data_IF_826321217736
#
_entry.id   IF_826321217736
#
_cell.length_a   1.000
_cell.length_b   1.000
_cell.length_c   1.000
_cell.angle_alpha   90.00
_cell.angle_beta   90.00
_cell.angle_gamma   90.00
#
_symmetry.space_group_name_H-M   'P 1'
#
loop_
_entity.id
_entity.type
_entity.pdbx_description
1 polymer ?
#
# COMPACT_ATOMS: atom_id res chain seq x y z
N UNK A 1 14.30 -10.24 11.89
CA UNK A 1 13.50 -10.85 10.81
C UNK A 1 11.92 -10.26 10.58
N UNK A 2 11.65 -9.97 9.54
CA UNK A 2 10.41 -9.80 9.06
C UNK A 2 9.48 -9.18 9.68
N UNK A 3 8.36 -8.49 9.79
CA UNK A 3 7.58 -8.52 10.23
C UNK A 3 6.61 -9.11 9.48
N UNK A 4 5.35 -10.23 10.10
CA UNK A 4 4.42 -10.48 9.18
C UNK A 4 3.32 -10.83 10.26
N UNK A 5 1.79 -9.83 9.57
CA UNK A 5 0.74 -10.21 10.60
C UNK A 5 -0.42 -10.30 9.51
N UNK A 6 -1.42 -11.21 10.10
CA UNK A 6 -2.72 -11.83 9.30
C UNK A 6 -3.67 -10.42 9.17
N UNK A 7 -4.13 -10.25 7.99
CA UNK A 7 -5.32 -8.86 8.02
C UNK A 7 -6.26 -9.09 8.09
N UNK A 8 -6.85 -8.01 9.37
CA UNK A 8 -7.76 -7.86 10.28
C UNK A 8 -8.79 -6.27 9.55
N UNK A 9 -8.71 -5.93 8.77
CA UNK A 9 -9.50 -4.67 8.56
C UNK A 9 -9.78 -4.45 7.17
N UNK A 10 -9.67 -5.40 6.21
CA UNK A 10 -10.12 -5.32 4.96
C UNK A 10 -11.10 -6.18 4.29
N UNK A 11 -11.98 -6.59 3.63
CA UNK A 11 -12.72 -7.25 3.20
C UNK A 11 -11.75 -8.01 1.80
N UNK A 12 -10.79 -7.32 1.46
CA UNK A 12 -10.02 -8.40 0.30
C UNK A 12 -9.10 -8.81 0.80
N UNK A 13 -7.94 -9.73 -0.26
CA UNK A 13 -7.62 -11.05 0.77
C UNK A 13 -5.81 -10.01 0.34
N UNK A 14 -5.85 -9.00 1.42
CA UNK A 14 -4.63 -8.29 1.72
C UNK A 14 -3.38 -8.94 1.88
N UNK A 15 -3.21 -10.51 2.33
CA UNK A 15 -2.53 -11.50 2.65
C UNK A 15 -1.81 -11.59 0.99
N UNK A 16 -3.01 -12.10 0.11
CA UNK A 16 -2.39 -12.62 -1.22
C UNK A 16 -2.23 -11.69 -1.74
N UNK A 17 -2.60 -10.12 -1.70
CA UNK A 17 -2.07 -9.53 -2.63
C UNK A 17 -0.69 -8.52 -2.30
N UNK A 18 -0.26 -8.72 -0.96
CA UNK A 18 1.00 -8.72 0.00
C UNK A 18 2.12 -9.82 -0.78
N UNK A 19 1.72 -10.79 -1.03
CA UNK A 19 2.45 -11.52 -1.25
C UNK A 19 2.91 -11.67 -2.73
N UNK A 20 1.94 -11.45 -3.54
CA UNK A 20 1.99 -11.52 -5.31
C UNK A 20 3.07 -10.27 -5.14
N UNK A 21 2.91 -9.22 -4.80
CA UNK A 21 3.94 -7.74 -4.72
C UNK A 21 5.44 -8.27 -4.82
N UNK A 22 5.01 -9.18 -3.37
CA UNK A 22 6.87 -9.59 -2.95
C UNK A 22 7.26 -10.76 -4.17
N UNK A 23 6.82 -11.51 -4.34
CA UNK A 23 7.08 -12.11 -5.51
C UNK A 23 7.37 -11.69 -6.93
N UNK A 24 6.61 -10.42 -7.33
CA UNK A 24 7.07 -10.38 -8.48
C UNK A 24 8.02 -9.15 -8.09
N UNK A 25 8.34 -8.47 -7.14
CA UNK A 25 9.16 -7.59 -7.04
C UNK A 25 10.56 -8.21 -7.04
N UNK A 26 10.73 -9.69 -6.45
CA UNK A 26 11.66 -10.56 -5.91
C UNK A 26 12.23 -9.86 -4.65
N UNK A 27 10.96 -9.71 -3.53
CA UNK A 27 11.38 -9.35 -2.20
C UNK A 27 11.45 -8.13 -1.96
N UNK A 28 11.34 -7.05 -2.99
CA UNK A 28 11.87 -5.64 -2.90
C UNK A 28 11.03 -4.95 -2.24
N UNK A 29 9.47 -5.72 -1.42
CA UNK A 29 8.95 -4.64 -0.70
C UNK A 29 9.69 -4.39 0.57
N UNK A 30 8.84 -3.11 0.96
CA UNK A 30 9.43 -2.49 2.26
C UNK A 30 8.61 -2.55 3.24
N UNK A 31 7.20 -2.20 3.08
CA UNK A 31 6.36 -2.29 3.81
C UNK A 31 5.13 -2.36 3.08
N UNK A 32 3.89 -3.18 3.84
CA UNK A 32 3.29 -3.64 3.15
C UNK A 32 1.81 -3.31 4.23
N UNK A 33 0.77 -2.77 4.15
CA UNK A 33 -0.12 -2.27 5.24
C UNK A 33 -1.50 -2.58 4.84
N UNK A 34 -2.63 -3.40 5.89
CA UNK A 34 -4.00 -2.90 4.88
C UNK A 34 -4.65 -1.48 5.43
N UNK A 35 -5.24 -0.40 5.66
CA UNK A 35 -5.99 0.21 5.90
C UNK A 35 -7.37 0.28 5.31
N UNK A 36 -8.01 1.10 6.24
CA UNK A 36 -9.05 1.95 6.21
C UNK A 36 -9.46 3.31 6.39
N UNK A 37 -10.11 3.97 6.50
CA UNK A 37 -10.42 5.31 6.55
C UNK A 37 -10.24 5.40 8.34
N UNK A 38 -10.92 4.37 9.40
CA UNK A 38 -10.12 4.96 11.20
C UNK A 38 -9.36 4.07 11.15
N UNK A 39 -8.82 2.84 10.76
CA UNK A 39 -8.08 1.67 11.33
C UNK A 39 -6.87 1.37 10.21
N UNK A 40 -5.07 1.12 10.59
CA UNK A 40 -4.49 0.19 9.77
C UNK A 40 -3.40 -0.51 9.84
N UNK A 41 -3.56 -1.44 9.56
CA UNK A 41 -2.29 -2.35 10.38
C UNK A 41 -1.03 -3.00 9.30
N UNK A 42 0.23 -2.81 9.98
CA UNK A 42 1.42 -3.66 8.84
C UNK A 42 1.29 -4.76 8.90
N UNK A 43 0.82 -4.90 7.57
CA UNK A 43 0.88 -6.67 7.05
C UNK A 43 2.41 -7.01 6.83
N UNK A 44 3.85 -6.52 6.57
CA UNK A 44 4.82 -7.07 6.16
C UNK A 44 6.10 -5.71 6.18
N UNK A 45 6.82 -5.80 7.34
CA UNK A 45 8.00 -5.13 6.98
C UNK A 45 9.45 -5.81 7.07
N UNK A 46 10.04 -5.50 5.90
CA UNK A 46 11.11 -6.09 5.90
C UNK A 46 12.56 -5.55 6.71
N UNK A 47 13.21 -6.70 7.16
CA UNK A 47 14.49 -6.24 7.48
C UNK A 47 14.72 -5.50 7.43
N UNK A 48 15.38 -4.85 6.21
CA UNK A 48 15.95 -3.16 5.79
C UNK A 48 15.47 -2.22 6.85
N UNK A 49 13.65 -1.97 6.50
CA UNK A 49 13.26 -1.31 7.38
C UNK A 49 13.47 -1.19 9.12
N UNK A 50 13.31 -2.45 9.51
CA UNK A 50 13.85 -2.74 11.01
C UNK A 50 15.05 -2.25 11.33
N UNK A 51 16.03 -2.52 10.21
CA UNK A 51 17.43 -2.20 10.69
C UNK A 51 18.03 -0.76 10.39
N UNK A 52 17.19 0.19 9.72
CA UNK A 52 17.01 1.64 9.64
C UNK A 52 15.80 2.52 10.55
N UNK A 53 15.14 1.33 11.35
CA UNK A 53 14.32 2.23 12.40
C UNK A 53 14.54 1.55 13.88
N UNK A 54 15.21 1.81 14.33
CA UNK A 54 15.90 1.34 15.65
C UNK A 54 15.11 0.75 16.74
N UNK A 55 14.31 1.25 16.31
CA UNK A 55 12.72 0.41 17.49
C UNK A 55 11.56 -0.02 15.93
N UNK A 56 10.77 -1.21 16.67
CA UNK A 56 9.96 -1.28 16.19
C UNK A 56 8.52 -0.82 16.17
N UNK A 57 8.63 0.28 17.40
CA UNK A 57 7.93 1.52 17.71
C UNK A 57 7.66 2.76 16.58
N UNK A 58 8.89 2.84 16.21
CA UNK A 58 9.06 3.74 15.26
C UNK A 58 8.18 3.48 14.09
N UNK A 59 8.07 2.43 13.09
CA UNK A 59 6.76 1.95 12.29
C UNK A 59 5.90 2.20 12.08
N UNK A 60 5.57 2.14 13.93
CA UNK A 60 3.85 2.42 13.84
C UNK A 60 3.89 4.11 13.95
N UNK A 61 4.42 4.95 14.15
CA UNK A 61 4.41 5.82 14.80
C UNK A 61 4.25 7.00 13.19
N UNK A 62 5.24 5.93 12.06
CA UNK A 62 5.31 6.45 10.89
C UNK A 62 3.83 5.99 10.30
N UNK A 63 3.52 4.80 10.34
CA UNK A 63 2.25 4.31 10.05
C UNK A 63 1.27 5.44 10.24
N UNK A 64 1.36 5.89 11.44
CA UNK A 64 0.29 6.89 11.79
C UNK A 64 -0.03 8.21 11.30
N UNK A 65 1.05 8.51 10.85
CA UNK A 65 1.45 9.86 10.50
C UNK A 65 1.05 9.42 8.53
N UNK A 66 1.65 8.69 8.27
CA UNK A 66 0.72 7.79 7.02
C UNK A 66 -0.39 7.94 6.92
N UNK A 67 -1.46 7.12 7.51
CA UNK A 67 -2.62 6.94 7.75
C UNK A 67 -3.28 7.87 7.75
N UNK A 68 -2.72 9.33 8.60
CA UNK A 68 -3.51 10.41 8.69
C UNK A 68 -3.51 11.06 7.22
N UNK A 69 -2.73 11.16 6.43
CA UNK A 69 -3.29 11.32 5.50
C UNK A 69 -3.64 10.58 3.90
N UNK A 70 -3.97 9.16 4.24
CA UNK A 70 -4.56 8.07 3.25
C UNK A 70 -6.27 8.86 3.36
N UNK A 71 -6.42 9.37 4.24
CA UNK A 71 -8.06 9.99 3.79
C UNK A 71 -8.64 11.33 3.00
N UNK A 72 -7.10 11.19 2.88
CA UNK A 72 -7.11 12.13 1.10
C UNK A 72 -7.20 11.42 0.38
N UNK A 73 -6.42 10.05 0.00
CA UNK A 73 -6.30 9.26 -1.23
C UNK A 73 -8.17 8.85 -1.37
N UNK A 74 -9.07 8.63 -0.85
CA UNK A 74 -10.15 8.71 -0.53
C UNK A 74 -10.93 9.76 -1.35
N UNK A 75 -10.71 10.72 -1.18
CA UNK A 75 -11.18 11.78 -1.59
C UNK A 75 -10.45 12.46 -3.10
N UNK A 76 -9.43 12.15 -3.16
CA UNK A 76 -8.45 12.63 -4.51
C UNK A 76 -9.19 11.22 -5.71
N UNK A 77 -9.93 10.31 -5.21
CA UNK A 77 -10.24 8.85 -6.14
C UNK A 77 -11.48 10.15 -6.90
N UNK A 78 -12.24 10.60 -6.07
CA UNK A 78 -13.24 11.18 -7.06
C UNK A 78 -13.17 12.71 -7.98
N UNK A 79 -11.41 13.22 -7.19
CA UNK A 79 -11.43 14.09 -8.02
C UNK A 79 -10.65 13.65 -9.42
N UNK A 80 -10.11 13.13 -9.15
CA UNK A 80 -9.97 12.44 -10.53
C UNK A 80 -10.87 11.99 -11.58
N UNK A 81 -11.71 10.98 -11.10
CA UNK A 81 -12.89 10.57 -11.53
C UNK A 81 -13.59 11.88 -12.36
N UNK A 82 -13.72 13.06 -11.90
CA UNK A 82 -14.49 13.96 -12.27
C UNK A 82 -13.41 14.88 -13.55
N UNK A 83 -11.97 14.77 -13.33
CA UNK A 83 -11.05 15.36 -13.81
C UNK A 83 -10.43 15.11 -15.37
N UNK A 84 -10.98 13.44 -15.12
CA UNK A 84 -10.93 12.55 -16.39
C UNK A 84 -12.00 12.08 -16.59
N UNK A 85 -13.15 12.53 -17.43
CA UNK A 85 -14.38 11.96 -18.04
C UNK A 85 -14.04 10.89 -18.39
N UNK A 86 -13.74 10.36 -19.21
CA UNK A 86 -13.22 8.95 -19.99
C UNK A 86 -12.44 7.70 -18.60
N UNK A 87 -12.45 8.57 -17.43
CA UNK A 87 -11.80 7.58 -16.49
C UNK A 87 -13.57 7.10 -15.61
N UNK A 88 -13.36 5.70 -15.74
CA UNK A 88 -14.73 5.05 -15.02
C UNK A 88 -14.08 4.75 -13.28
N UNK A 89 -13.20 4.28 -13.27
CA UNK A 89 -12.74 4.24 -11.74
C UNK A 89 -11.20 4.69 -11.79
N UNK A 90 -11.05 4.97 -10.67
CA UNK A 90 -9.37 5.39 -10.18
C UNK A 90 -9.27 4.33 -8.74
N UNK A 91 -8.22 3.08 -9.78
CA UNK A 91 -8.12 2.15 -8.89
C UNK A 91 -6.82 2.18 -7.73
N UNK A 92 -6.03 3.06 -7.52
CA UNK A 92 -4.94 3.65 -6.68
C UNK A 92 -4.20 4.77 -7.44
N UNK A 93 -2.88 4.66 -6.54
CA UNK A 93 -2.47 6.22 -6.88
C UNK A 93 -0.96 5.42 -7.20
N UNK A 94 0.02 6.07 -7.64
CA UNK A 94 1.96 5.42 -7.12
C UNK A 94 2.44 7.08 -7.06
N UNK A 95 2.98 6.80 -5.91
CA UNK A 95 4.19 8.07 -5.84
C UNK A 95 5.58 7.77 -5.73
N UNK A 96 6.23 8.43 -6.44
CA UNK A 96 7.71 8.03 -6.57
C UNK A 96 8.35 8.96 -5.91
N UNK A 97 9.51 8.99 -5.33
CA UNK A 97 10.33 9.64 -3.81
C UNK A 97 11.90 8.57 -4.24
N UNK A 98 12.73 9.47 -3.92
CA UNK A 98 14.10 9.31 -3.96
C UNK A 98 14.43 8.27 -3.22
N UNK A 99 13.32 8.17 -2.30
CA UNK A 99 13.32 7.10 -0.95
C UNK A 99 13.32 5.64 -1.64
N UNK A 100 11.79 6.13 -2.01
CA UNK A 100 11.04 4.42 -1.99
C UNK A 100 9.78 5.06 -3.42
N UNK A 101 9.26 3.97 -3.76
CA UNK A 101 8.46 3.96 -5.18
C UNK A 101 7.02 3.52 -4.13
N UNK A 102 6.16 4.50 -3.36
CA UNK A 102 4.31 4.07 -3.06
C UNK A 102 3.74 3.43 -3.93
N UNK A 103 2.85 2.49 -3.79
CA UNK A 103 1.81 2.21 -4.20
C UNK A 103 0.36 1.90 -3.34
N UNK A 104 -0.65 2.33 -3.30
CA UNK A 104 -2.07 2.73 -2.34
C UNK A 104 -3.30 2.21 -3.57
N UNK A 105 -3.50 0.68 -3.41
CA UNK A 105 -4.78 0.10 -4.30
C UNK A 105 -5.88 0.35 -3.34
N UNK A 106 -6.72 0.75 -4.05
CA UNK A 106 -8.13 1.30 -3.43
C UNK A 106 -9.28 0.50 -3.45
N UNK A 107 -10.10 0.03 -2.64
CA UNK A 107 -11.67 -0.53 -2.93
C UNK A 107 -12.51 0.00 -1.84
N UNK A 108 -13.51 0.94 -2.12
CA UNK A 108 -14.33 1.32 -1.92
C UNK A 108 -13.89 2.84 -0.74
N UNK A 109 -13.75 2.06 0.61
CA UNK A 109 -13.28 3.23 1.87
C UNK A 109 -11.81 1.88 1.94
N UNK A 110 -11.28 1.06 1.65
CA UNK A 110 -10.77 0.02 1.74
C UNK A 110 -9.45 0.54 1.02
N UNK A 111 -8.32 0.22 1.40
CA UNK A 111 -6.63 0.25 1.04
C UNK A 111 -5.68 -0.72 1.25
N UNK A 112 -4.74 -0.75 0.21
CA UNK A 112 -3.56 -1.43 0.32
C UNK A 112 -2.65 -0.41 0.24
N UNK A 113 -1.69 -0.72 1.24
CA UNK A 113 -0.37 0.39 0.99
C UNK A 113 0.71 -0.91 0.82
N UNK A 114 1.63 -0.44 -0.28
CA UNK A 114 2.85 -0.82 -0.52
C UNK A 114 3.91 -0.15 -1.03
N UNK A 115 5.05 -0.13 -0.24
CA UNK A 115 6.70 0.60 -0.63
C UNK A 115 7.19 -0.62 -1.18
N UNK A 116 7.83 0.25 -2.20
CA UNK A 116 9.35 -0.64 -2.72
C UNK A 116 10.07 0.20 -2.82
N UNK A 117 11.26 -0.32 -3.26
CA UNK A 117 12.66 0.01 -3.26
C UNK A 117 12.52 0.24 -4.29
N UNK A 118 13.56 1.96 -4.77
CA UNK A 118 13.69 2.26 -5.78
C UNK A 118 14.03 1.02 -7.18
N UNK A 119 13.79 1.63 -8.12
CA UNK A 119 13.83 1.06 -9.62
C UNK A 119 12.84 -0.09 -9.79
N UNK A 120 11.91 -0.79 -8.69
CA UNK A 120 11.12 -1.59 -8.78
C UNK A 120 10.24 -1.40 -9.88
N UNK A 121 9.67 -2.39 -11.29
CA UNK A 121 8.82 -1.55 -11.93
C UNK A 121 7.27 -2.37 -11.75
N UNK A 122 6.95 -1.00 -10.73
CA UNK A 122 5.43 -1.23 -9.77
C UNK A 122 4.53 -1.21 -11.02
N UNK A 123 4.39 -1.15 -12.13
CA UNK A 123 2.98 -0.66 -12.59
C UNK A 123 2.31 -2.58 -12.98
N UNK A 124 3.23 -3.61 -13.25
CA UNK A 124 2.73 -5.09 -14.00
C UNK A 124 2.39 -5.46 -12.30
N UNK A 125 2.95 -4.77 -11.34
CA UNK A 125 2.51 -5.69 -9.65
C UNK A 125 1.24 -5.12 -9.25
N UNK A 126 1.02 -3.78 -9.86
CA UNK A 126 -0.14 -2.59 -9.82
C UNK A 126 -1.33 -2.88 -10.30
N UNK A 127 -1.42 -3.94 -11.35
CA UNK A 127 -2.56 -4.33 -12.34
C UNK A 127 -3.04 -5.78 -11.88
N UNK A 128 -1.99 -6.48 -11.54
CA UNK A 128 -2.18 -7.72 -10.84
C UNK A 128 -2.91 -7.87 -9.56
N UNK A 129 -2.33 -6.62 -8.55
CA UNK A 129 -2.55 -6.43 -7.01
C UNK A 129 -4.10 -5.63 -7.04
N UNK A 130 -4.22 -4.85 -8.02
CA UNK A 130 -5.92 -4.41 -8.17
C UNK A 130 -6.70 -5.57 -8.36
N UNK A 131 -6.16 -6.48 -9.47
CA UNK A 131 -7.48 -7.13 -9.60
C UNK A 131 -7.56 -8.25 -8.21
N UNK A 132 -6.52 -8.50 -7.35
CA UNK A 132 -7.39 -8.53 -5.98
C UNK A 132 -7.98 -8.20 -5.28
N UNK A 133 -7.53 -6.70 -4.73
CA UNK A 133 -7.91 -6.07 -3.99
C UNK A 133 -9.74 -4.96 -4.56
N UNK A 134 -10.10 -4.99 -5.58
CA UNK A 134 -10.85 -4.04 -6.36
C UNK A 134 -12.22 -5.34 -7.17
N UNK A 135 -13.13 -5.90 -6.11
CA UNK A 135 -13.79 -7.14 -6.42
C UNK A 135 -15.04 -6.60 -6.71
#
# INVERSE_FOLDING_TARGET
MPITNAPTHVDFDAAAATELAREQSDDRVIVAAEYTVEEFQVLYASDRVLEEYDDPGALDDVGDRLHSYMHVDFTERKLFEDLYPPAKETRGFVTYTDYTTVVRVLDGAEGLYLSFEPGVAVTPIVDEVADIVTQ
#
